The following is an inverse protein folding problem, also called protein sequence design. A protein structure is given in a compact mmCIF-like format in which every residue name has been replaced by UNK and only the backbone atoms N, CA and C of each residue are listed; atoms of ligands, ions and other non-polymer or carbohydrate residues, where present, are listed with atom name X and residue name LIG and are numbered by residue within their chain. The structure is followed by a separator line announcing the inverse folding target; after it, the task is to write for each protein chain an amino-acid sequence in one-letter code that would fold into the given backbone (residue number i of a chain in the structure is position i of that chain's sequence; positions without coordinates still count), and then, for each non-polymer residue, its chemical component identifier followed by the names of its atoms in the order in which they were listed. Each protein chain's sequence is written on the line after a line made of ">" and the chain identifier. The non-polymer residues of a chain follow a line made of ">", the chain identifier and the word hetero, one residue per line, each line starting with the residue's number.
data_IF_717862998964
#
_entry.id   IF_717862998964
#
_cell.length_a   1.000
_cell.length_b   1.000
_cell.length_c   1.000
_cell.angle_alpha   90.00
_cell.angle_beta   90.00
_cell.angle_gamma   90.00
#
_symmetry.space_group_name_H-M   'P 1'
#
loop_
_entity.id
_entity.type
_entity.pdbx_description
1 polymer ?
#
# COMPACT_ATOMS: atom_id res chain seq x y z
N UNK A 1 -17.15 -2.67 35.47
CA UNK A 1 -17.15 -2.90 34.47
C UNK A 1 -16.37 -3.87 34.03
N UNK A 2 -17.18 -4.32 32.91
CA UNK A 2 -16.86 -6.08 33.01
C UNK A 2 -15.51 -6.46 31.99
N UNK A 3 -14.87 -7.26 32.26
CA UNK A 3 -13.22 -7.51 31.26
C UNK A 3 -14.01 -8.10 29.95
N UNK A 4 -15.15 -8.14 29.46
CA UNK A 4 -16.10 -8.17 28.22
C UNK A 4 -16.18 -6.75 27.53
N UNK A 5 -16.67 -5.48 28.51
CA UNK A 5 -16.42 -4.69 28.00
C UNK A 5 -15.34 -3.91 27.58
N UNK A 6 -14.33 -4.04 28.22
CA UNK A 6 -12.87 -3.65 27.62
C UNK A 6 -12.28 -3.87 26.66
N UNK A 7 -12.96 -5.67 26.69
CA UNK A 7 -12.14 -6.08 25.37
C UNK A 7 -12.42 -6.10 24.13
N UNK A 8 -13.90 -5.73 23.73
CA UNK A 8 -14.46 -5.29 22.68
C UNK A 8 -14.38 -3.98 22.26
N UNK A 9 -14.28 -2.74 23.12
CA UNK A 9 -13.65 -1.42 23.48
C UNK A 9 -12.17 -1.72 22.26
N UNK A 10 -11.42 -2.43 22.75
CA UNK A 10 -9.88 -2.79 22.34
C UNK A 10 -10.32 -3.40 20.80
N UNK A 11 -10.61 -4.12 20.61
CA UNK A 11 -11.02 -4.52 19.30
C UNK A 11 -11.40 -3.51 18.40
N UNK A 12 -12.55 -2.70 18.77
CA UNK A 12 -12.62 -2.05 18.01
C UNK A 12 -11.78 -0.79 17.73
N UNK A 13 -10.82 -0.24 18.96
CA UNK A 13 -9.88 0.42 18.33
C UNK A 13 -8.89 0.10 17.46
N UNK A 14 -8.56 -1.32 17.53
CA UNK A 14 -7.74 -1.81 16.83
C UNK A 14 -8.11 -1.92 15.21
N UNK A 15 -9.48 -2.56 15.03
CA UNK A 15 -10.42 -2.24 13.62
C UNK A 15 -10.13 -0.18 12.92
N UNK A 16 -10.29 0.09 14.20
CA UNK A 16 -10.15 1.79 13.45
C UNK A 16 -9.14 2.10 13.27
N UNK A 17 -8.20 1.85 13.63
CA UNK A 17 -6.57 2.07 13.97
C UNK A 17 -6.06 1.57 12.37
N UNK A 18 -6.50 0.72 12.19
CA UNK A 18 -5.97 -0.47 11.05
C UNK A 18 -6.94 0.39 9.42
N UNK A 19 -8.15 0.19 9.95
CA UNK A 19 -8.91 1.16 8.81
C UNK A 19 -8.12 2.81 8.54
N UNK A 20 -8.00 3.55 9.41
CA UNK A 20 -7.23 4.61 9.09
C UNK A 20 -5.25 4.70 8.44
N UNK A 21 -4.93 3.66 9.05
CA UNK A 21 -3.47 3.50 8.63
C UNK A 21 -3.74 3.03 7.19
N UNK A 22 -4.83 2.30 6.53
CA UNK A 22 -5.40 1.52 5.23
C UNK A 22 -5.20 2.69 4.33
N UNK A 23 -5.87 3.54 4.74
CA UNK A 23 -6.58 5.27 4.22
C UNK A 23 -5.26 6.31 4.04
N UNK A 24 -4.33 6.23 5.05
CA UNK A 24 -3.01 6.85 5.19
C UNK A 24 -2.46 6.37 3.70
N UNK A 25 -2.45 5.13 3.98
CA UNK A 25 -1.16 4.56 3.08
C UNK A 25 -1.64 4.62 1.14
N UNK A 26 -2.74 4.82 1.02
CA UNK A 26 -3.67 4.89 0.06
C UNK A 26 -3.36 6.35 -0.39
N UNK A 27 -3.57 7.36 0.61
CA UNK A 27 -2.99 8.83 0.42
C UNK A 27 -1.62 8.52 -0.23
N UNK A 28 -0.69 8.17 0.62
CA UNK A 28 0.55 7.99 0.46
C UNK A 28 1.03 7.85 -1.31
N UNK A 29 -0.03 6.32 -1.29
CA UNK A 29 0.36 5.91 -2.82
C UNK A 29 0.26 6.61 -3.90
N UNK A 30 -1.07 7.80 -3.93
CA UNK A 30 -1.96 8.65 -4.87
C UNK A 30 -1.40 9.49 -4.78
N UNK A 31 -0.77 9.63 -4.03
CA UNK A 31 0.67 11.52 -4.33
C UNK A 31 1.55 10.99 -4.78
N UNK A 32 2.67 10.11 -4.59
CA UNK A 32 3.79 9.40 -4.77
C UNK A 32 2.96 9.10 -6.72
N UNK A 33 2.26 8.60 -7.10
CA UNK A 33 1.82 8.33 -8.51
C UNK A 33 1.34 9.76 -8.89
N UNK A 34 1.10 10.78 -8.32
CA UNK A 34 0.88 11.82 -8.97
C UNK A 34 2.34 12.61 -9.44
N UNK A 35 3.60 12.45 -8.11
CA UNK A 35 5.14 12.77 -8.27
C UNK A 35 5.86 11.74 -9.60
N UNK A 36 5.34 10.71 -9.53
CA UNK A 36 6.20 9.93 -10.80
C UNK A 36 5.14 10.61 -12.65
N UNK A 37 3.91 10.52 -11.91
CA UNK A 37 3.43 11.31 -13.45
C UNK A 37 3.84 12.33 -14.01
N UNK A 38 4.52 13.49 -13.20
CA UNK A 38 4.64 14.86 -13.40
C UNK A 38 6.26 15.07 -13.73
N UNK A 39 6.97 14.21 -12.99
CA UNK A 39 8.22 13.95 -13.06
C UNK A 39 9.21 12.62 -13.97
N UNK A 40 10.02 12.55 -15.07
CA UNK A 40 10.37 11.60 -15.91
C UNK A 40 11.49 10.76 -14.81
N UNK A 41 10.75 9.50 -14.25
CA UNK A 41 11.21 8.66 -13.19
C UNK A 41 11.77 7.44 -13.96
N UNK A 42 12.64 6.64 -14.22
CA UNK A 42 12.94 5.97 -14.89
C UNK A 42 11.62 4.89 -14.36
N UNK A 43 11.48 3.58 -15.31
CA UNK A 43 10.29 2.77 -15.21
C UNK A 43 10.68 1.54 -13.39
N UNK A 44 11.89 1.51 -13.50
CA UNK A 44 13.00 0.63 -12.24
C UNK A 44 12.62 1.15 -11.09
N UNK A 45 12.99 3.01 -10.97
CA UNK A 45 12.96 3.57 -9.89
C UNK A 45 11.66 4.00 -9.14
N UNK A 46 10.68 3.18 -10.07
CA UNK A 46 9.04 3.29 -9.76
C UNK A 46 8.97 2.28 -9.36
N UNK A 47 8.93 1.53 -9.80
CA UNK A 47 9.15 -0.50 -9.41
C UNK A 47 9.75 -0.73 -7.56
N UNK A 48 10.50 -0.39 -7.38
CA UNK A 48 11.48 -0.36 -6.94
C UNK A 48 11.13 1.12 -5.36
N UNK A 49 10.42 1.88 -5.46
CA UNK A 49 9.60 2.86 -4.65
C UNK A 49 8.38 2.47 -4.22
N UNK A 50 7.91 1.43 -5.21
CA UNK A 50 6.35 1.17 -4.84
C UNK A 50 7.03 -0.63 -3.97
N UNK A 51 7.77 -1.61 -4.34
CA UNK A 51 7.80 -2.32 -3.63
C UNK A 51 8.62 -1.89 -1.98
N UNK A 52 9.25 -0.99 -1.91
CA UNK A 52 10.00 -0.82 -0.41
C UNK A 52 8.70 -0.27 0.05
N UNK A 53 7.66 0.47 -0.66
CA UNK A 53 6.15 1.13 0.06
C UNK A 53 5.37 -0.16 0.72
N UNK A 54 5.48 -1.23 -0.28
CA UNK A 54 4.98 -2.50 0.33
C UNK A 54 5.24 -3.02 0.96
N UNK A 55 6.39 -3.47 1.35
CA UNK A 55 7.47 -3.99 2.20
C UNK A 55 6.93 -3.39 3.87
N UNK A 56 7.34 -2.01 3.74
CA UNK A 56 6.58 -0.88 4.75
C UNK A 56 5.03 -0.83 5.31
N UNK A 57 4.32 -1.32 4.32
CA UNK A 57 2.49 -1.46 4.44
C UNK A 57 2.57 -2.68 4.86
N UNK A 58 3.33 -3.46 4.65
CA UNK A 58 2.96 -5.26 4.93
C UNK A 58 3.50 -5.22 6.59
N UNK A 59 4.96 -4.55 6.74
CA UNK A 59 5.08 -4.66 8.36
C UNK A 59 4.35 -4.04 9.21
N UNK A 60 3.79 -2.46 8.75
CA UNK A 60 2.96 -1.81 9.46
C UNK A 60 1.51 -2.78 9.66
N UNK A 61 0.83 -3.37 8.82
CA UNK A 61 -0.22 -4.28 8.56
C UNK A 61 0.07 -5.38 9.03
N UNK A 62 0.71 -5.74 9.85
CA UNK A 62 1.51 -7.63 10.48
C UNK A 62 1.20 -8.50 9.30
N UNK A 63 1.18 -8.23 8.03
CA UNK A 63 1.14 -8.95 6.87
C UNK A 63 2.68 -9.94 6.55
N UNK A 64 2.12 -11.09 6.78
CA UNK A 64 3.59 -11.87 6.22
C UNK A 64 4.00 -11.23 4.67
N UNK A 65 5.52 -11.42 4.75
CA UNK A 65 6.48 -11.30 3.51
C UNK A 65 5.87 -11.73 2.79
N UNK A 66 5.43 -11.66 1.28
CA UNK A 66 4.77 -11.84 -0.17
C UNK A 66 6.00 -12.37 -1.22
N UNK A 67 6.59 -13.23 -1.22
CA UNK A 67 7.86 -13.03 -2.30
C UNK A 67 7.09 -12.70 -3.32
N UNK A 68 7.84 -11.43 -4.22
CA UNK A 68 7.20 -10.51 -4.52
C UNK A 68 7.57 -11.14 -6.01
N UNK A 69 7.42 -12.05 -6.50
CA UNK A 69 7.70 -12.79 -8.20
C UNK A 69 8.03 -11.36 -9.31
N UNK A 70 9.56 -11.57 -9.45
CA UNK A 70 9.98 -10.51 -9.94
C UNK A 70 9.80 -10.26 -11.13
N UNK A 71 8.81 -10.66 -12.17
CA UNK A 71 8.30 -10.95 -13.15
C UNK A 71 7.86 -9.26 -13.74
N UNK A 72 8.76 -8.44 -13.83
CA UNK A 72 8.91 -6.85 -14.46
C UNK A 72 7.76 -7.07 -15.96
N UNK A 73 6.44 -6.35 -15.70
CA UNK A 73 5.97 -6.09 -17.11
C UNK A 73 6.96 -5.15 -17.71
N UNK A 74 7.54 -5.39 -19.33
CA UNK A 74 8.70 -4.67 -19.91
C UNK A 74 7.55 -3.62 -20.45
N UNK A 75 6.24 -3.28 -19.80
CA UNK A 75 5.44 -2.31 -20.47
C UNK A 75 5.41 -0.94 -20.14
N UNK A 76 5.82 0.05 -21.23
CA UNK A 76 6.16 1.37 -20.86
C UNK A 76 4.48 1.82 -20.79
N UNK A 77 4.10 2.11 -19.55
CA UNK A 77 2.45 2.96 -19.27
C UNK A 77 2.74 4.45 -20.25
N UNK A 78 2.54 4.49 -21.41
CA UNK A 78 1.66 5.87 -21.73
C UNK A 78 0.40 6.28 -21.27
N UNK A 79 0.23 7.37 -20.45
CA UNK A 79 -0.59 7.60 -19.94
C UNK A 79 -1.57 6.99 -19.28
N UNK A 80 -1.25 7.32 -17.83
CA UNK A 80 -2.40 8.15 -16.95
C UNK A 80 -1.96 7.70 -15.35
N UNK A 81 -1.42 6.37 -15.11
CA UNK A 81 -1.11 5.79 -13.90
C UNK A 81 -0.07 4.79 -14.18
N UNK A 82 1.06 4.32 -13.49
CA UNK A 82 2.46 3.96 -13.51
C UNK A 82 1.66 2.43 -13.12
N UNK A 83 1.85 1.25 -13.78
CA UNK A 83 1.50 -0.02 -13.52
C UNK A 83 1.79 -0.37 -12.10
N UNK A 84 2.64 -0.02 -11.63
CA UNK A 84 3.56 -0.47 -10.12
C UNK A 84 2.73 0.37 -9.16
N UNK A 85 2.09 1.53 -9.41
CA UNK A 85 1.57 2.33 -8.30
C UNK A 85 -0.29 1.98 -8.41
N UNK A 86 -0.17 1.27 -9.23
CA UNK A 86 -1.87 0.83 -9.89
C UNK A 86 -1.93 -0.54 -9.12
N UNK A 87 -0.87 -1.48 -9.26
CA UNK A 87 -0.85 -2.48 -8.38
C UNK A 87 -1.12 -2.78 -6.85
N UNK A 88 -0.15 -1.83 -6.56
CA UNK A 88 0.37 -1.01 -5.03
C UNK A 88 -1.19 -1.08 -4.39
N UNK A 89 -2.13 0.02 -5.27
CA UNK A 89 -3.09 0.39 -4.53
C UNK A 89 -4.25 -1.06 -4.65
N UNK A 90 -4.39 -1.77 -5.98
CA UNK A 90 -5.10 -3.13 -5.42
C UNK A 90 -4.27 -3.84 -4.22
N UNK A 91 -3.50 -3.82 -4.16
CA UNK A 91 -2.69 -4.64 -2.96
C UNK A 91 -2.95 -4.17 -2.02
N UNK A 92 -3.37 -2.45 -2.05
CA UNK A 92 -3.88 -2.09 -0.30
C UNK A 92 -5.49 -2.44 -0.52
N UNK A 93 -6.80 -2.52 -1.64
CA UNK A 93 -7.72 -3.22 -1.48
C UNK A 93 -7.86 -4.71 -0.71
N UNK A 94 -7.21 -4.96 -1.21
CA UNK A 94 -6.84 -6.87 -0.87
C UNK A 94 -6.41 -7.11 0.32
N UNK A 95 -5.63 -5.70 1.76
CA UNK A 95 -5.54 -6.05 2.96
C UNK A 95 -6.98 -6.41 3.47
N UNK A 96 -8.02 -5.83 3.29
CA UNK A 96 -9.26 -5.73 3.56
C UNK A 96 -10.31 -7.12 3.89
#
# INVERSE_FOLDING_TARGET
>A
MSEQESTMESQLLAEMSEVHLQRLFKKITLVLGRVFYLYPVPDEAVWDAVRCLDNIFRDELGIPPKEIDDARPHKHSRGRKHPAVTELLKRLDEYI
#
